data_IF_798980927472
#
_entry.id   IF_798980927472
#
_cell.length_a   1.000
_cell.length_b   1.000
_cell.length_c   1.000
_cell.angle_alpha   90.00
_cell.angle_beta   90.00
_cell.angle_gamma   90.00
#
_symmetry.space_group_name_H-M   'P 1'
#
loop_
_entity.id
_entity.type
_entity.pdbx_description
1 polymer ?
#
# COMPACT_ATOMS: atom_id res chain seq x y z
N UNK A 1 8.86 9.67 -0.35
CA UNK A 1 8.46 10.88 0.52
C UNK A 1 7.16 11.23 1.16
N UNK A 2 5.95 10.90 0.49
CA UNK A 2 4.97 11.16 1.15
C UNK A 2 4.54 10.26 2.50
N UNK A 3 5.12 8.98 2.27
CA UNK A 3 4.65 8.12 3.47
C UNK A 3 5.71 8.71 4.71
N UNK A 4 7.20 8.74 4.27
CA UNK A 4 7.86 9.13 5.16
C UNK A 4 7.63 10.70 5.74
N UNK A 5 7.53 11.67 5.01
CA UNK A 5 6.40 13.11 5.61
C UNK A 5 5.69 13.24 6.34
N UNK A 6 4.59 12.17 6.34
CA UNK A 6 3.73 11.70 6.92
C UNK A 6 3.67 10.84 8.55
N UNK A 7 4.71 10.02 8.29
CA UNK A 7 5.10 9.56 9.81
C UNK A 7 6.18 10.13 10.68
N UNK A 8 7.13 11.40 10.14
CA UNK A 8 7.78 12.06 10.71
C UNK A 8 6.80 13.31 11.36
N UNK A 9 5.76 13.45 10.78
CA UNK A 9 5.16 14.56 11.34
C UNK A 9 4.09 14.33 12.18
N UNK A 10 3.94 12.96 12.59
CA UNK A 10 3.18 12.22 13.73
C UNK A 10 4.02 11.52 14.72
N UNK A 11 5.19 10.76 14.13
CA UNK A 11 5.68 9.75 15.51
C UNK A 11 6.63 10.44 15.86
N UNK A 12 7.11 10.57 17.06
CA UNK A 12 8.30 11.21 17.96
C UNK A 12 8.72 9.75 18.65
N UNK A 13 10.22 9.98 19.09
CA UNK A 13 10.63 8.82 20.50
C UNK A 13 9.77 8.59 21.59
N UNK A 14 10.16 7.71 21.42
CA UNK A 14 8.64 6.84 22.78
C UNK A 14 7.62 6.90 22.17
N UNK A 15 7.24 7.00 21.26
CA UNK A 15 5.82 6.22 20.53
C UNK A 15 5.85 5.06 19.89
N UNK A 16 5.03 4.79 19.07
CA UNK A 16 4.74 3.40 18.34
C UNK A 16 4.09 3.40 17.46
N UNK A 17 3.88 2.89 15.99
CA UNK A 17 3.61 2.74 14.87
C UNK A 17 2.70 1.14 14.51
N UNK A 18 1.12 1.16 15.08
CA UNK A 18 1.07 -0.09 14.51
C UNK A 18 0.19 -0.40 13.37
N UNK A 19 1.19 -1.40 12.73
CA UNK A 19 0.98 -1.48 11.37
C UNK A 19 1.07 -2.98 10.67
N UNK A 20 0.73 -3.53 9.86
CA UNK A 20 1.04 -4.81 8.95
C UNK A 20 2.12 -5.49 8.84
N UNK A 21 2.44 -6.88 8.82
CA UNK A 21 3.47 -7.21 8.48
C UNK A 21 3.73 -7.34 6.72
N UNK A 22 2.73 -7.19 6.27
CA UNK A 22 2.68 -7.32 5.25
C UNK A 22 2.71 -6.13 4.07
N UNK A 23 3.54 -4.93 4.16
CA UNK A 23 3.78 -4.02 3.73
C UNK A 23 4.78 -3.73 2.64
N UNK A 24 4.40 -3.03 1.47
CA UNK A 24 5.69 -2.90 0.83
C UNK A 24 6.86 -2.26 1.56
N UNK A 25 8.14 -3.07 0.77
CA UNK A 25 9.40 -3.75 1.37
C UNK A 25 9.59 -2.43 1.57
N UNK A 26 9.50 -0.96 1.18
CA UNK A 26 10.46 0.33 1.40
C UNK A 26 9.87 1.10 2.42
N UNK A 27 7.91 0.92 2.38
CA UNK A 27 7.70 1.26 3.77
C UNK A 27 8.02 0.37 4.85
N UNK A 28 7.80 -0.60 5.25
CA UNK A 28 8.06 -2.21 6.21
C UNK A 28 9.69 -1.57 6.28
N UNK A 29 10.52 -1.52 5.85
CA UNK A 29 12.52 -0.99 6.25
C UNK A 29 11.98 0.41 6.71
N UNK A 30 11.32 1.41 6.22
CA UNK A 30 11.77 2.65 6.42
C UNK A 30 11.03 2.66 7.96
N UNK A 31 9.75 2.17 8.20
CA UNK A 31 9.42 1.82 9.98
C UNK A 31 10.36 1.28 10.67
N UNK A 32 10.40 0.21 10.51
CA UNK A 32 10.94 -1.51 11.08
C UNK A 32 12.53 -1.00 11.38
N UNK A 33 13.01 -0.27 10.31
CA UNK A 33 14.61 0.05 10.51
C UNK A 33 14.56 1.40 10.90
N UNK A 34 14.44 2.71 9.82
CA UNK A 34 14.98 4.32 9.59
C UNK A 34 14.13 4.05 10.81
N UNK A 35 12.59 4.42 11.46
CA UNK A 35 11.98 5.54 12.46
C UNK A 35 12.49 4.27 13.64
N UNK A 36 12.68 3.15 13.68
CA UNK A 36 13.48 2.50 15.29
C UNK A 36 14.77 3.69 15.75
N UNK A 37 15.66 4.07 14.70
CA UNK A 37 17.01 4.83 15.12
C UNK A 37 16.48 6.49 15.37
N UNK A 38 15.17 6.49 15.84
CA UNK A 38 14.88 7.57 15.89
C UNK A 38 13.73 7.61 17.23
N UNK A 39 13.82 6.13 17.75
CA UNK A 39 13.04 5.81 19.22
C UNK A 39 11.52 5.93 18.63
N UNK A 40 11.27 5.31 17.44
CA UNK A 40 9.51 4.98 17.31
C UNK A 40 9.50 4.03 17.33
N UNK A 41 8.96 2.51 18.33
CA UNK A 41 8.60 1.47 17.80
C UNK A 41 7.88 1.23 17.04
N UNK A 42 8.06 0.29 16.03
CA UNK A 42 7.73 -0.48 15.27
C UNK A 42 6.66 -1.46 15.80
N UNK A 43 5.36 -1.59 15.90
CA UNK A 43 3.97 -2.57 16.40
C UNK A 43 3.20 -3.44 14.81
N UNK A 44 3.75 -4.58 14.60
CA UNK A 44 3.75 -5.33 13.74
C UNK A 44 2.67 -6.61 14.36
N UNK A 45 1.45 -5.94 14.00
CA UNK A 45 0.21 -7.14 13.93
C UNK A 45 -0.46 -7.69 12.38
N UNK A 46 -1.41 -8.43 12.64
CA UNK A 46 -2.56 -8.52 11.52
C UNK A 46 -3.62 -7.40 11.88
N UNK A 47 -3.45 -6.45 10.57
CA UNK A 47 -4.62 -5.79 10.52
C UNK A 47 -6.25 -6.46 9.96
N UNK A 48 -6.19 -6.87 9.53
CA UNK A 48 -7.31 -7.82 9.43
C UNK A 48 -7.95 -8.42 10.88
N UNK A 49 -7.67 -8.76 11.78
CA UNK A 49 -7.74 -9.01 12.57
C UNK A 49 -7.54 -7.97 13.96
N UNK A 50 -9.26 -7.39 14.13
CA UNK A 50 -9.53 -6.47 14.97
C UNK A 50 -9.15 -6.90 16.37
N UNK A 51 -9.57 -7.59 16.89
CA UNK A 51 -9.26 -8.22 18.55
C UNK A 51 -7.49 -8.06 18.50
N UNK A 52 -6.39 -8.61 17.43
CA UNK A 52 -5.37 -8.46 17.48
C UNK A 52 -4.44 -7.33 17.74
N UNK A 53 -5.26 -6.10 16.78
CA UNK A 53 -5.14 -4.79 17.03
C UNK A 53 -5.39 -4.16 18.45
N UNK A 54 -6.46 -4.66 18.89
CA UNK A 54 -7.28 -3.58 19.78
C UNK A 54 -6.10 -4.20 21.14
N UNK A 55 -5.42 -5.45 21.30
CA UNK A 55 -4.36 -5.72 22.59
C UNK A 55 -3.43 -4.92 22.16
N UNK A 56 -2.99 -4.48 21.21
CA UNK A 56 -1.32 -3.76 20.30
C UNK A 56 -1.36 -2.17 21.18
N UNK A 57 -2.84 -1.40 20.89
CA UNK A 57 -2.75 0.03 21.05
C UNK A 57 -2.87 0.23 22.51
N UNK A 58 -2.16 1.20 22.84
CA UNK A 58 -1.67 1.96 24.25
C UNK A 58 -1.24 3.01 23.70
N UNK A 59 -1.17 3.98 24.84
CA UNK A 59 -0.96 5.24 25.32
C UNK A 59 -0.06 6.29 24.52
N UNK A 60 1.00 5.04 23.78
CA UNK A 60 2.15 5.22 23.34
C UNK A 60 1.90 5.31 21.54
N UNK A 61 0.78 4.69 21.50
CA UNK A 61 0.10 4.72 20.15
C UNK A 61 0.07 6.13 18.91
N UNK A 62 0.32 6.41 18.25
CA UNK A 62 0.67 7.33 17.65
C UNK A 62 -0.33 7.74 16.26
N UNK A 63 -0.21 6.36 15.57
CA UNK A 63 -1.17 6.00 14.41
C UNK A 63 -1.05 4.61 14.33
N UNK A 64 -2.05 4.22 13.48
CA UNK A 64 -1.92 3.26 12.60
C UNK A 64 -1.64 3.62 10.95
N UNK A 65 -0.66 2.83 10.72
CA UNK A 65 -0.79 2.74 9.27
C UNK A 65 -1.00 1.58 8.72
N UNK A 66 -1.70 1.53 7.38
CA UNK A 66 -2.29 0.80 6.64
C UNK A 66 -2.63 0.72 4.99
N UNK A 67 -1.98 -0.42 4.59
CA UNK A 67 -2.23 -0.42 2.87
C UNK A 67 -3.60 -0.69 2.52
N UNK A 68 -4.26 -0.22 1.85
CA UNK A 68 -5.85 -0.86 1.62
C UNK A 68 -6.01 -1.45 0.94
N UNK A 69 -4.58 -2.10 0.31
CA UNK A 69 -4.28 -3.57 0.13
C UNK A 69 -3.46 -3.90 0.33
N UNK A 70 -2.93 -4.67 0.78
CA UNK A 70 -1.46 -5.13 0.87
C UNK A 70 -1.05 -5.72 -0.26
N UNK A 71 0.48 -5.53 -0.48
CA UNK A 71 1.17 -5.74 -1.99
C UNK A 71 2.38 -7.13 -1.46
N UNK A 72 2.81 -8.07 -1.90
CA UNK A 72 2.15 -8.73 -2.58
C UNK A 72 0.71 -9.58 -2.20
N UNK A 73 0.45 -9.74 -0.86
CA UNK A 73 -0.80 -10.71 -0.44
C UNK A 73 -2.09 -10.84 -0.31
N UNK A 74 -2.40 -9.18 -0.92
CA UNK A 74 -3.80 -9.35 -1.60
C UNK A 74 -4.53 -9.16 -0.30
N UNK A 75 -4.16 -8.75 1.18
CA UNK A 75 -5.13 -8.74 1.98
C UNK A 75 -5.85 -7.23 2.21
N UNK A 76 -6.95 -6.96 2.86
CA UNK A 76 -7.83 -5.79 2.74
C UNK A 76 -8.09 -6.12 4.17
N UNK A 77 -8.00 -4.97 5.49
CA UNK A 77 -8.21 -4.55 6.33
C UNK A 77 -9.53 -3.99 6.41
N UNK A 78 -10.20 -4.01 7.61
CA UNK A 78 -11.80 -3.27 7.62
C UNK A 78 -11.71 -2.00 8.75
N UNK A 79 -11.58 -0.98 7.29
CA UNK A 79 -10.68 0.43 7.36
C UNK A 79 -11.90 1.22 8.53
N UNK A 80 -13.14 0.78 8.62
CA UNK A 80 -14.19 1.87 9.77
C UNK A 80 -13.97 0.56 10.74
N UNK A 81 -13.74 -0.83 10.96
CA UNK A 81 -13.35 -1.14 12.26
C UNK A 81 -12.05 -0.40 12.87
N UNK A 82 -11.05 -0.41 12.22
CA UNK A 82 -9.51 0.19 12.64
C UNK A 82 -9.85 1.56 13.23
N UNK A 83 -10.65 2.27 11.94
CA UNK A 83 -10.80 4.28 12.83
C UNK A 83 -11.81 3.94 14.18
N UNK A 84 -12.41 3.24 14.20
CA UNK A 84 -13.34 3.34 15.87
C UNK A 84 -12.18 2.91 16.62
N UNK A 85 -11.19 2.19 16.89
CA UNK A 85 -10.68 1.72 17.77
C UNK A 85 -9.74 3.12 18.09
N UNK A 86 -8.66 3.91 16.65
CA UNK A 86 -8.25 4.70 17.44
C UNK A 86 -9.06 6.32 17.56
N UNK A 87 -9.91 6.27 16.69
CA UNK A 87 -10.39 7.34 17.38
C UNK A 87 -11.13 7.95 18.55
N UNK A 88 -11.13 6.80 19.64
CA UNK A 88 -11.57 6.35 20.48
C UNK A 88 -10.64 7.02 21.68
N UNK A 89 -9.61 6.73 20.94
CA UNK A 89 -8.09 7.36 21.53
C UNK A 89 -7.84 8.72 21.51
N UNK A 90 -8.25 9.02 20.40
CA UNK A 90 -8.00 10.36 19.15
C UNK A 90 -6.36 10.27 18.38
N UNK A 91 -6.37 8.96 18.15
CA UNK A 91 -5.28 8.61 17.12
C UNK A 91 -5.64 8.43 15.96
N UNK A 92 -4.91 9.13 14.71
CA UNK A 92 -5.54 9.10 13.33
C UNK A 92 -5.17 7.55 12.76
N UNK A 93 -5.80 7.50 11.62
CA UNK A 93 -6.35 6.44 10.94
C UNK A 93 -4.96 7.00 9.44
N UNK A 94 -4.35 6.29 9.59
CA UNK A 94 -3.43 6.89 8.45
C UNK A 94 -3.38 5.32 7.09
N UNK A 95 -3.94 6.06 6.00
CA UNK A 95 -3.88 4.92 4.76
C UNK A 95 -3.34 5.21 3.48
N UNK A 96 -2.57 4.02 3.36
CA UNK A 96 -1.61 4.18 1.65
C UNK A 96 -2.76 3.67 0.60
N UNK A 97 -3.06 4.46 -0.42
CA UNK A 97 -4.39 4.30 -1.10
C UNK A 97 -3.82 3.93 -2.15
N UNK A 98 -3.02 3.66 -2.54
CA UNK A 98 -1.80 4.11 -3.54
C UNK A 98 -2.62 2.80 -4.70
N UNK A 99 -3.24 1.59 -4.51
CA UNK A 99 -3.81 0.60 -5.39
C UNK A 99 -5.10 1.01 -5.81
N UNK A 100 -5.48 1.71 -5.06
CA UNK A 100 -7.75 2.29 -5.35
C UNK A 100 -7.01 4.17 -5.76
N UNK A 101 -7.31 4.60 -6.48
CA UNK A 101 -7.29 5.69 -6.85
C UNK A 101 -8.60 6.55 -5.70
N UNK A 102 -7.97 8.14 -5.16
CA UNK A 102 -9.11 8.55 -4.15
C UNK A 102 -10.12 9.29 -4.77
N UNK A 103 -9.56 9.06 -6.05
CA UNK A 103 -11.37 9.40 -6.85
C UNK A 103 -12.25 8.13 -7.08
N UNK A 104 -12.16 7.23 -6.41
CA UNK A 104 -12.79 5.84 -6.54
C UNK A 104 -13.84 5.24 -5.77
N UNK A 105 -13.09 6.14 -4.35
CA UNK A 105 -13.98 5.89 -3.39
C UNK A 105 -13.71 7.20 -2.46
N UNK A 106 -14.50 6.87 -1.29
CA UNK A 106 -14.45 8.08 -0.32
C UNK A 106 -14.11 7.53 1.15
N UNK A 107 -12.48 7.68 1.41
CA UNK A 107 -11.84 6.84 2.43
C UNK A 107 -12.16 7.74 3.69
N UNK A 108 -11.82 8.72 3.55
CA UNK A 108 -12.92 10.11 4.72
C UNK A 108 -14.23 9.01 5.43
N UNK A 109 -15.46 9.06 4.79
CA UNK A 109 -16.21 8.25 5.17
C UNK A 109 -15.99 6.80 5.62
N UNK A 110 -14.58 6.48 5.53
CA UNK A 110 -14.74 5.15 6.06
C UNK A 110 -13.91 5.32 7.58
N UNK A 111 -13.59 6.75 7.95
CA UNK A 111 -12.68 7.26 8.66
C UNK A 111 -11.13 7.28 9.14
N UNK A 112 -10.68 7.60 7.95
CA UNK A 112 -9.50 7.90 7.26
C UNK A 112 -9.52 9.26 7.52
N UNK A 113 -8.23 9.80 8.04
CA UNK A 113 -7.59 11.03 8.48
C UNK A 113 -6.66 11.03 7.52
N UNK A 114 -5.70 10.63 7.14
CA UNK A 114 -4.64 10.95 6.30
C UNK A 114 -4.65 9.55 5.25
N UNK A 115 -5.16 10.03 3.26
CA UNK A 115 -4.58 9.35 2.98
C UNK A 115 -2.95 9.88 2.54
N UNK A 116 -1.95 8.59 2.11
CA UNK A 116 -0.75 9.04 1.38
C UNK A 116 -1.03 8.19 0.44
N UNK A 117 -0.37 8.60 -0.70
CA UNK A 117 -0.50 8.01 -2.21
C UNK A 117 1.26 8.07 -3.03
N UNK A 118 1.20 6.76 -3.57
CA UNK A 118 2.54 7.14 -4.53
C UNK A 118 1.85 7.23 -5.71
N UNK A 119 2.14 8.90 -6.49
CA UNK A 119 1.53 9.40 -7.31
C UNK A 119 2.60 8.82 -8.48
N UNK A 120 3.55 8.16 -8.39
CA UNK A 120 4.57 7.25 -9.33
C UNK A 120 3.58 6.15 -9.87
N UNK A 121 2.41 5.87 -9.13
CA UNK A 121 1.60 4.97 -9.89
C UNK A 121 0.62 5.30 -10.50
N UNK A 122 -0.64 5.14 -10.64
CA UNK A 122 -1.75 5.94 -11.53
C UNK A 122 -1.61 6.87 -12.07
N UNK A 123 -1.10 7.67 -10.83
CA UNK A 123 -1.15 9.02 -11.25
C UNK A 123 -0.27 9.65 -11.84
N UNK A 124 0.64 9.16 -12.22
CA UNK A 124 2.07 9.39 -13.31
C UNK A 124 1.51 9.38 -15.03
N UNK A 125 0.61 8.83 -15.13
CA UNK A 125 -0.09 8.49 -15.95
C UNK A 125 1.18 7.58 -17.06
N UNK A 126 1.42 6.65 -16.12
CA UNK A 126 2.52 5.47 -17.21
C UNK A 126 3.87 5.86 -16.78
N UNK A 127 4.02 5.95 -15.11
CA UNK A 127 5.53 5.96 -14.94
C UNK A 127 6.23 7.51 -15.70
N UNK A 128 6.11 8.28 -15.53
CA UNK A 128 6.36 9.30 -16.62
C UNK A 128 7.26 9.91 -15.51
N UNK A 129 7.23 9.95 -13.47
CA UNK A 129 7.57 11.03 -12.68
C UNK A 129 7.55 9.86 -11.82
N UNK A 130 8.24 10.24 -10.82
CA UNK A 130 8.28 9.66 -9.29
C UNK A 130 7.90 10.65 -8.44
N UNK A 131 6.54 10.75 -7.31
CA UNK A 131 5.73 11.72 -6.41
C UNK A 131 5.34 10.99 -5.40
N UNK A 132 4.98 11.76 -4.69
CA UNK A 132 3.94 11.06 -3.99
C UNK A 132 2.74 12.40 -3.26
N UNK A 133 1.60 11.63 -2.88
CA UNK A 133 0.67 13.17 -2.81
C UNK A 133 0.48 12.86 -0.85
N UNK A 134 -0.19 13.51 -0.23
CA UNK A 134 -0.56 13.39 1.24
C UNK A 134 -2.29 14.50 0.80
N UNK A 135 -3.14 13.22 1.37
CA UNK A 135 -4.43 14.12 1.89
C UNK A 135 -4.71 14.25 3.34
N UNK A 136 -4.88 15.27 3.56
CA UNK A 136 -5.21 15.76 5.04
C UNK A 136 -6.42 16.02 4.90
N UNK A 137 -7.62 15.16 6.03
CA UNK A 137 -8.36 15.52 5.73
C UNK A 137 -9.24 16.83 6.98
N UNK A 138 -7.71 17.30 7.66
CA UNK A 138 -8.26 18.25 9.06
C UNK A 138 -8.20 17.80 10.53
N UNK A 139 -8.42 16.51 10.17
CA UNK A 139 -8.93 15.67 11.84
C UNK A 139 -7.99 15.32 12.82
N UNK A 140 -6.65 15.32 11.89
CA UNK A 140 -5.53 15.75 12.54
C UNK A 140 -4.94 16.85 13.19
N UNK A 141 -5.05 17.21 14.54
CA UNK A 141 -4.61 18.75 14.90
C UNK A 141 -3.20 18.94 14.33
N UNK A 142 -3.01 19.73 14.02
CA UNK A 142 -1.63 20.96 13.77
C UNK A 142 -0.75 19.80 12.63
N UNK A 143 -1.28 18.69 12.20
CA UNK A 143 -1.06 17.63 11.36
C UNK A 143 -0.45 18.60 10.05
N UNK A 144 -1.39 19.26 9.09
CA UNK A 144 -0.92 19.96 8.13
C UNK A 144 -0.02 21.04 8.40
N UNK A 145 0.05 22.22 9.54
CA UNK A 145 0.76 23.20 10.25
C UNK A 145 2.81 21.73 9.96
N UNK A 146 2.53 21.30 10.82
CA UNK A 146 3.70 20.25 10.94
C UNK A 146 4.60 19.94 9.64
N UNK A 147 3.56 19.46 8.79
CA UNK A 147 3.48 19.44 6.84
C UNK A 147 4.16 20.07 6.59
N UNK A 148 3.55 21.07 6.61
CA UNK A 148 4.08 22.47 5.57
C UNK A 148 5.81 22.98 6.43
N UNK A 149 5.93 23.49 7.83
CA UNK A 149 6.93 23.82 8.26
C UNK A 149 8.33 22.95 8.61
N UNK A 150 8.04 21.80 8.63
CA UNK A 150 8.76 20.89 9.01
C UNK A 150 9.31 20.03 8.12
N UNK A 151 8.19 19.59 7.21
CA UNK A 151 8.52 18.41 6.12
C UNK A 151 9.26 19.20 5.02
N UNK A 152 7.98 20.30 4.54
CA UNK A 152 8.35 20.99 3.16
C UNK A 152 9.33 22.23 3.34
N UNK A 153 9.14 22.92 4.51
CA UNK A 153 10.87 23.76 4.54
C UNK A 153 11.65 23.24 5.19
N UNK A 154 11.66 22.88 6.00
CA UNK A 154 13.02 22.43 7.13
C UNK A 154 13.81 21.52 6.28
N UNK A 155 12.99 20.16 5.83
CA UNK A 155 13.71 19.34 5.12
C UNK A 155 13.79 19.43 3.62
N UNK A 156 12.94 19.95 3.32
CA UNK A 156 13.06 20.47 1.78
C UNK A 156 12.05 19.46 0.58
N UNK A 157 11.47 18.38 1.43
CA UNK A 157 10.79 17.14 1.33
C UNK A 157 9.95 16.84 0.30
N UNK A 158 9.54 18.14 -0.68
CA UNK A 158 8.51 18.89 -1.44
C UNK A 158 9.01 18.08 -3.52
N UNK A 159 7.47 17.93 -3.72
CA UNK A 159 7.60 17.79 -5.46
C UNK A 159 8.21 19.09 -6.39
N UNK A 160 8.88 18.91 -7.36
CA UNK A 160 9.86 20.25 -8.23
C UNK A 160 8.31 20.10 -9.09
N UNK A 161 8.42 21.01 -9.32
CA UNK A 161 7.14 21.66 -10.81
C UNK A 161 7.16 21.33 -11.95
N UNK A 162 8.08 20.79 -12.33
CA UNK A 162 8.24 19.60 -13.57
C UNK A 162 7.72 18.28 -12.82
N UNK A 163 7.67 17.77 -12.13
CA UNK A 163 6.86 16.85 -11.48
C UNK A 163 5.40 16.65 -11.41
N UNK A 164 5.09 17.60 -10.36
CA UNK A 164 3.35 18.44 -10.21
C UNK A 164 3.43 18.19 -11.99
N UNK A 165 3.64 19.27 -12.61
CA UNK A 165 3.04 19.37 -14.16
C UNK A 165 2.98 17.89 -14.91
N UNK A 166 3.78 17.14 -14.71
CA UNK A 166 3.42 15.56 -15.19
C UNK A 166 2.79 15.13 -14.73
N UNK A 167 2.42 14.99 -12.92
CA UNK A 167 1.35 14.39 -12.36
C UNK A 167 0.16 15.45 -12.79
N UNK A 168 -0.45 16.59 -13.13
CA UNK A 168 -1.59 16.98 -13.55
C UNK A 168 -2.07 16.59 -14.85
N UNK A 169 -0.67 16.21 -15.74
CA UNK A 169 -1.32 15.54 -16.96
C UNK A 169 -2.40 13.59 -16.67
N UNK A 170 -1.44 13.64 -16.13
CA UNK A 170 -1.75 12.18 -15.72
C UNK A 170 -2.94 11.77 -14.88
N UNK A 171 -3.56 13.08 -14.25
CA UNK A 171 -4.79 13.05 -13.21
C UNK A 171 -5.99 13.26 -14.22
N UNK A 172 -5.72 14.12 -15.38
CA UNK A 172 -6.93 13.97 -16.09
C UNK A 172 -7.41 13.23 -16.84
N UNK A 173 -6.74 12.21 -16.85
CA UNK A 173 -7.28 10.96 -17.52
C UNK A 173 -7.13 9.36 -16.43
N UNK A 174 -6.64 9.67 -15.04
CA UNK A 174 -6.69 8.47 -14.00
C UNK A 174 -7.71 7.95 -14.25
N UNK A 175 -9.12 8.24 -13.94
CA UNK A 175 -10.51 7.62 -13.62
C UNK A 175 -10.22 6.26 -14.94
N UNK A 176 -10.13 7.35 -16.24
CA UNK A 176 -10.28 6.59 -17.31
C UNK A 176 -9.25 5.02 -17.64
N UNK A 177 -8.17 5.63 -16.72
CA UNK A 177 -7.11 4.20 -16.95
C UNK A 177 -7.31 3.22 -15.84
N UNK A 178 -7.87 3.91 -14.93
CA UNK A 178 -8.08 3.09 -13.85
C UNK A 178 -9.05 2.01 -14.11
N UNK A 179 -10.11 2.31 -14.73
CA UNK A 179 -11.29 1.60 -14.69
C UNK A 179 -11.22 0.43 -16.25
N UNK A 180 -10.28 0.92 -16.62
CA UNK A 180 -10.01 -0.27 -18.46
C UNK A 180 -8.82 -1.12 -17.46
N UNK A 181 -7.63 -0.21 -16.60
CA UNK A 181 -6.51 -1.79 -15.75
C UNK A 181 -7.68 -2.43 -14.87
N UNK A 182 -8.47 -2.26 -14.22
CA UNK A 182 -9.24 -2.76 -13.41
C UNK A 182 -10.31 -3.67 -13.67
N UNK A 183 -10.60 -3.36 -15.01
CA UNK A 183 -11.52 -4.45 -16.27
C UNK A 183 -11.01 -5.45 -17.07
N UNK A 184 -9.65 -5.04 -17.13
CA UNK A 184 -8.99 -5.93 -17.93
C UNK A 184 -8.24 -6.62 -16.81
N UNK A 185 -7.71 -6.47 -14.91
CA UNK A 185 -7.40 -7.07 -14.47
C UNK A 185 -8.19 -8.36 -13.99
N UNK A 186 -9.68 -7.65 -13.79
CA UNK A 186 -10.91 -8.77 -13.21
C UNK A 186 -11.07 -9.67 -14.40
N UNK A 187 -10.87 -9.39 -15.79
CA UNK A 187 -11.05 -10.64 -16.91
C UNK A 187 -10.16 -11.69 -16.69
N UNK A 188 -8.63 -10.87 -16.62
CA UNK A 188 -7.34 -11.53 -16.72
C UNK A 188 -7.60 -12.77 -15.60
N UNK A 189 -7.90 -12.18 -14.36
CA UNK A 189 -7.45 -13.03 -13.15
C UNK A 189 -8.90 -14.12 -13.47
N UNK A 190 -10.17 -14.22 -14.09
CA UNK A 190 -10.92 -15.01 -14.49
C UNK A 190 -10.45 -15.86 -15.03
N UNK A 191 -9.96 -15.64 -16.57
CA UNK A 191 -9.24 -16.67 -17.24
C UNK A 191 -7.59 -17.54 -16.60
N UNK A 192 -7.02 -16.56 -15.81
CA UNK A 192 -5.91 -17.73 -15.35
C UNK A 192 -6.07 -18.50 -14.65
N UNK A 193 -7.32 -17.93 -13.57
CA UNK A 193 -8.01 -19.02 -12.50
C UNK A 193 -8.50 -20.76 -13.06
N UNK A 194 -8.87 -20.70 -14.38
CA UNK A 194 -8.79 -22.20 -15.37
C UNK A 194 -7.98 -22.88 -16.28
N UNK A 195 -6.51 -22.18 -15.94
CA UNK A 195 -5.46 -23.19 -16.22
C UNK A 195 -5.16 -23.85 -15.09
N UNK A 196 -4.64 -25.00 -15.88
CA UNK A 196 -4.02 -25.79 -15.16
C UNK A 196 -2.24 -25.65 -14.59
N UNK A 197 -2.18 -24.80 -15.48
CA UNK A 197 -0.47 -24.32 -14.92
C UNK A 197 -0.68 -23.69 -13.69
N UNK A 198 -1.98 -22.53 -13.25
CA UNK A 198 -1.92 -21.96 -12.23
C UNK A 198 -2.84 -22.35 -10.98
N UNK A 199 -2.10 -22.30 -10.13
CA UNK A 199 -2.59 -23.29 -9.09
C UNK A 199 -3.26 -22.36 -8.01
N UNK A 200 -3.16 -21.05 -8.03
CA UNK A 200 -3.94 -19.81 -7.33
C UNK A 200 -3.93 -18.69 -8.09
N UNK A 201 -4.93 -18.00 -8.60
CA UNK A 201 -5.03 -16.64 -8.57
C UNK A 201 -5.51 -15.93 -7.52
N UNK A 202 -4.96 -14.72 -6.87
CA UNK A 202 -5.40 -13.83 -5.77
C UNK A 202 -5.49 -12.67 -5.93
N UNK A 203 -6.64 -11.75 -6.58
CA UNK A 203 -7.33 -10.77 -6.77
C UNK A 203 -8.98 -10.95 -5.66
N UNK A 204 -8.99 -9.38 -5.46
CA UNK A 204 -9.61 -9.01 -4.65
C UNK A 204 -10.75 -8.81 -4.96
N UNK A 205 -11.05 -8.58 -6.60
CA UNK A 205 -12.07 -8.48 -7.47
C UNK A 205 -12.89 -9.73 -7.54
N UNK A 206 -12.09 -11.25 -7.46
CA UNK A 206 -13.05 -12.44 -7.63
C UNK A 206 -13.93 -12.67 -6.70
N UNK A 207 -15.12 -13.25 -7.03
CA UNK A 207 -16.30 -13.73 -5.75
C UNK A 207 -16.34 -14.51 -4.84
N UNK A 208 -14.90 -15.37 -5.21
CA UNK A 208 -14.53 -16.34 -3.79
C UNK A 208 -13.10 -15.87 -2.85
N UNK A 209 -12.63 -14.57 -3.20
CA UNK A 209 -12.24 -14.76 -2.29
C UNK A 209 -12.09 -13.31 -1.37
N UNK A 210 -11.70 -14.04 0.14
CA UNK A 210 -11.80 -13.98 1.13
C UNK A 210 -12.42 -12.25 1.73
N UNK A 211 -11.53 -11.56 0.73
CA UNK A 211 -12.05 -10.29 1.11
C UNK A 211 -12.75 -9.41 -0.14
N UNK A 212 -13.47 -10.19 -0.67
CA UNK A 212 -14.12 -9.96 -1.95
C UNK A 212 -15.48 -8.78 -1.29
N UNK A 213 -16.10 -9.29 -0.29
CA UNK A 213 -17.00 -9.03 0.50
C UNK A 213 -16.87 -7.41 1.21
N UNK A 214 -16.03 -6.88 1.78
CA UNK A 214 -15.51 -6.29 2.23
C UNK A 214 -14.38 -4.90 1.28
N UNK A 215 -14.07 -5.60 0.32
CA UNK A 215 -13.53 -4.97 -0.64
C UNK A 215 -14.72 -4.03 -1.60
N UNK A 216 -15.84 -5.21 -1.48
CA UNK A 216 -16.75 -4.17 -2.71
C UNK A 216 -17.71 -3.23 -1.37
N UNK A 217 -17.80 -3.40 -0.18
CA UNK A 217 -18.31 -2.59 0.72
C UNK A 217 -17.56 -1.42 0.92
N UNK A 218 -15.95 -1.12 0.66
CA UNK A 218 -15.40 -0.37 1.14
C UNK A 218 -14.78 0.58 -0.28
N UNK A 219 -14.46 -0.10 -1.08
CA UNK A 219 -14.20 0.58 -2.47
C UNK A 219 -14.54 0.56 -3.67
N UNK A 220 -16.14 -0.29 -3.62
CA UNK A 220 -17.16 -0.10 -5.09
C UNK A 220 -17.11 -1.56 -5.94
N UNK A 221 -17.08 -1.32 -7.01
CA UNK A 221 -17.30 -2.58 -7.95
C UNK A 221 -15.88 -2.83 -8.46
N UNK A 222 -14.61 -2.09 -8.16
CA UNK A 222 -13.29 -2.01 -8.73
C UNK A 222 -12.71 -2.41 -7.91
N UNK A 223 -11.53 -3.86 -7.85
CA UNK A 223 -10.68 -4.16 -7.07
C UNK A 223 -9.09 -3.52 -7.59
N UNK A 224 -8.55 -2.86 -8.37
CA UNK A 224 -7.39 -2.04 -8.85
C UNK A 224 -6.90 -3.08 -9.75
N UNK A 225 -5.90 -3.14 -10.10
CA UNK A 225 -4.96 -3.52 -11.23
C UNK A 225 -3.92 -4.62 -10.74
N UNK A 226 -3.89 -4.93 -9.75
CA UNK A 226 -3.13 -5.92 -9.27
C UNK A 226 -3.29 -7.36 -9.36
N UNK A 227 -2.46 -8.51 -9.83
CA UNK A 227 -2.80 -9.74 -9.51
C UNK A 227 -1.74 -10.91 -9.08
N UNK A 228 -1.95 -11.63 -8.19
CA UNK A 228 -1.09 -12.71 -7.86
C UNK A 228 -1.26 -13.82 -7.79
N UNK A 229 -0.26 -14.50 -8.87
CA UNK A 229 -0.27 -16.18 -9.05
C UNK A 229 0.62 -16.85 -8.32
N UNK A 230 -0.07 -18.37 -8.27
CA UNK A 230 0.98 -19.23 -7.54
C UNK A 230 1.01 -19.66 -9.07
N UNK A 231 2.49 -20.66 -9.16
CA UNK A 231 2.79 -21.92 -9.97
C UNK A 231 3.22 -22.86 -9.30
N UNK A 232 3.25 -23.63 -10.05
CA UNK A 232 4.43 -25.05 -9.39
C UNK A 232 5.49 -24.82 -8.61
N UNK A 233 6.51 -24.15 -8.93
CA UNK A 233 7.80 -23.78 -8.77
C UNK A 233 8.01 -22.29 -8.67
N UNK A 234 9.07 -22.28 -7.90
CA UNK A 234 10.24 -20.91 -8.12
C UNK A 234 10.26 -20.93 -10.04
N UNK A 235 11.04 -22.19 -10.30
CA UNK A 235 11.25 -22.54 -11.65
C UNK A 235 10.08 -22.22 -12.82
N UNK A 236 9.01 -22.59 -12.62
CA UNK A 236 7.75 -22.42 -13.23
C UNK A 236 7.54 -21.09 -13.71
N UNK A 237 8.04 -20.46 -11.93
CA UNK A 237 7.75 -19.13 -12.43
C UNK A 237 8.63 -18.01 -13.17
N UNK A 238 9.87 -18.55 -13.33
CA UNK A 238 10.82 -17.81 -14.05
C UNK A 238 10.71 -18.25 -15.31
N UNK A 239 10.31 -19.19 -15.79
CA UNK A 239 10.13 -20.14 -17.05
C UNK A 239 8.48 -19.35 -17.23
N UNK A 240 7.84 -19.26 -17.05
CA UNK A 240 6.38 -18.16 -17.05
C UNK A 240 6.85 -16.60 -17.77
N UNK A 241 7.71 -16.28 -16.51
CA UNK A 241 7.75 -14.96 -16.68
C UNK A 241 8.91 -14.93 -18.62
N UNK A 242 9.93 -15.20 -18.51
CA UNK A 242 10.60 -15.21 -19.45
C UNK A 242 10.22 -15.70 -21.23
N UNK A 243 9.20 -16.24 -20.93
CA UNK A 243 8.35 -16.87 -22.07
C UNK A 243 7.39 -15.64 -22.63
N UNK A 244 7.05 -14.58 -21.57
CA UNK A 244 6.10 -13.70 -21.93
C UNK A 244 6.79 -12.14 -22.96
N UNK A 245 5.78 -12.16 -24.15
CA UNK A 245 6.16 -11.06 -25.20
C UNK A 245 5.21 -9.80 -25.15
N UNK A 246 4.13 -10.05 -24.63
CA UNK A 246 3.24 -8.49 -24.82
C UNK A 246 3.38 -8.00 -23.04
N UNK A 247 3.72 -8.82 -22.18
CA UNK A 247 3.95 -8.34 -20.40
C UNK A 247 4.90 -7.97 -20.51
N UNK A 248 5.45 -6.89 -20.16
CA UNK A 248 7.00 -6.91 -19.25
C UNK A 248 7.38 -7.48 -17.81
N UNK A 249 8.82 -7.76 -18.44
CA UNK A 249 9.48 -7.75 -17.05
C UNK A 249 9.99 -6.46 -16.40
N UNK A 250 8.87 -5.83 -15.51
CA UNK A 250 9.59 -4.57 -14.73
C UNK A 250 8.94 -4.26 -13.40
N UNK A 251 9.78 -3.93 -12.14
CA UNK A 251 8.97 -3.31 -11.08
C UNK A 251 8.83 -2.22 -11.20
N UNK A 252 7.19 -2.07 -11.56
CA UNK A 252 6.37 -0.82 -11.07
C UNK A 252 4.97 -1.46 -10.93
N UNK A 253 4.01 -0.68 -10.71
CA UNK A 253 2.54 -0.87 -10.21
C UNK A 253 1.51 -0.09 -11.37
N UNK A 254 0.71 -0.50 -11.97
CA UNK A 254 -0.05 0.78 -12.68
C UNK A 254 0.14 1.70 -13.80
N UNK A 255 1.43 1.00 -14.60
CA UNK A 255 2.31 1.54 -15.33
C UNK A 255 0.98 1.36 -16.98
N UNK A 256 1.06 2.22 -17.99
CA UNK A 256 -0.12 1.74 -18.85
C UNK A 256 0.60 0.85 -20.25
N UNK A 257 1.46 0.00 -19.42
CA UNK A 257 1.70 -1.32 -19.77
C UNK A 257 1.79 -2.49 -19.05
N UNK A 258 1.15 -3.47 -19.16
CA UNK A 258 1.19 -4.92 -18.16
C UNK A 258 2.47 -5.04 -18.06
N UNK A 259 2.94 -5.54 -16.73
CA UNK A 259 3.86 -5.75 -16.18
C UNK A 259 3.99 -6.94 -15.41
N UNK A 260 5.16 -7.60 -14.87
CA UNK A 260 5.25 -8.88 -14.56
C UNK A 260 6.61 -9.47 -13.63
N UNK A 261 6.51 -9.66 -12.42
CA UNK A 261 7.70 -9.81 -11.59
C UNK A 261 7.35 -10.86 -11.00
N UNK A 262 8.81 -11.59 -10.15
CA UNK A 262 9.02 -12.46 -9.46
C UNK A 262 9.27 -11.94 -7.90
N UNK A 263 8.21 -11.26 -7.06
CA UNK A 263 7.97 -11.21 -5.92
C UNK A 263 9.23 -11.06 -5.00
N UNK A 264 9.47 -12.35 -4.73
CA UNK A 264 10.39 -12.81 -3.82
C UNK A 264 11.80 -12.55 -4.29
N UNK A 265 12.50 -12.65 -5.58
CA UNK A 265 13.58 -12.02 -6.60
C UNK A 265 13.60 -10.64 -6.23
N UNK A 266 13.08 -9.64 -6.44
CA UNK A 266 13.18 -8.43 -7.08
C UNK A 266 12.80 -7.39 -5.44
N UNK A 267 11.28 -7.54 -5.19
CA UNK A 267 11.07 -6.38 -3.70
C UNK A 267 11.08 -6.75 -2.88
N UNK A 268 11.16 -8.38 -2.64
CA UNK A 268 11.26 -8.73 -1.34
C UNK A 268 12.99 -9.12 -0.65
N UNK A 269 13.90 -9.27 -1.45
CA UNK A 269 14.88 -9.31 -1.30
C UNK A 269 15.26 -8.61 0.59
N UNK A 270 14.82 -7.69 0.53
CA UNK A 270 14.92 -6.88 2.18
C UNK A 270 14.37 -7.85 3.32
N UNK A 271 13.30 -8.41 2.37
CA UNK A 271 12.67 -8.94 3.65
C UNK A 271 13.52 -10.29 4.06
N UNK A 272 14.18 -11.59 3.24
CA UNK A 272 14.44 -12.54 3.74
C UNK A 272 15.75 -12.04 4.28
N UNK A 273 16.23 -10.83 4.26
CA UNK A 273 17.70 -10.55 4.99
C UNK A 273 17.36 -10.56 6.10
N UNK A 274 16.00 -10.04 6.50
CA UNK A 274 15.82 -9.33 7.91
C UNK A 274 14.80 -11.00 8.79
N UNK A 275 14.34 -11.86 7.77
CA UNK A 275 13.57 -13.37 8.04
C UNK A 275 15.08 -14.18 8.64
N UNK A 276 15.95 -14.05 7.93
CA UNK A 276 17.64 -14.62 8.58
C UNK A 276 18.06 -14.34 9.49
N UNK A 277 17.39 -13.46 10.10
CA UNK A 277 18.28 -12.98 11.57
C UNK A 277 16.97 -13.36 12.58
N UNK A 278 16.07 -13.40 12.18
CA UNK A 278 14.90 -13.91 13.52
C UNK A 278 14.82 -15.21 13.32
N UNK A 279 14.98 -16.33 12.44
CA UNK A 279 15.10 -17.77 12.36
C UNK A 279 16.20 -18.17 13.08
N UNK A 280 17.49 -17.30 13.70
CA UNK A 280 18.60 -17.52 14.21
C UNK A 280 18.54 -17.46 15.89
N UNK A 281 17.60 -17.15 16.56
CA UNK A 281 17.08 -16.81 17.63
C UNK A 281 15.98 -17.99 17.98
N UNK A 282 15.60 -18.76 17.48
CA UNK A 282 14.37 -19.33 17.96
C UNK A 282 15.14 -21.29 17.41
N UNK A 283 16.26 -21.25 17.61
CA UNK A 283 16.98 -22.35 17.51
C UNK A 283 17.66 -22.86 18.43
#
# INVERSE_FOLDING_TARGET
AAISNTLFSIAAAGKNIITSRHLFGNTYSFIAGTLSRFGVEPRLCDLTDIGAVEKVVDSNTCCIYVEIITNPQMEVADLQALSRIVHERGIPLIVDTTLIPFTEFDSHSLGVDIEVVSSTKYLSGGATSIGGLVIDYGTCPGFGKRMRTEMLLNLGAYMTPHVAYMHTIGLETLDARYRIQSANAAMLAGKLRILSAVKRVNYVGLKDNSYYALAQRQFGPTAGAMITIDLESKEACFAFINRLKLIRRATNLFDNKTLAIHPASTISVSYTHLRAHETSQDL
#
